data_IF_070463535108
#
_entry.id   IF_070463535108
#
_cell.length_a   1.000
_cell.length_b   1.000
_cell.length_c   1.000
_cell.angle_alpha   90.00
_cell.angle_beta   90.00
_cell.angle_gamma   90.00
#
_symmetry.space_group_name_H-M   'P 1'
#
loop_
_entity.id
_entity.type
_entity.pdbx_description
1 polymer ?
#
# COMPACT_ATOMS: atom_id res chain seq x y z
N UNK A 1 -56.48 39.62 45.65
CA UNK A 1 -56.60 39.55 46.83
C UNK A 1 -57.14 38.32 47.57
N UNK A 2 -56.20 37.71 47.53
CA UNK A 2 -56.85 36.10 48.62
C UNK A 2 -55.48 35.81 49.61
N UNK A 3 -55.67 36.56 50.52
CA UNK A 3 -55.58 35.77 52.33
C UNK A 3 -54.85 34.78 52.26
N UNK A 4 -54.03 34.86 54.06
CA UNK A 4 -53.46 33.98 54.77
C UNK A 4 -52.17 33.46 55.23
N UNK A 5 -51.76 34.31 56.08
CA UNK A 5 -50.67 34.39 56.83
C UNK A 5 -50.69 32.70 57.73
N UNK A 6 -49.91 32.27 58.44
CA UNK A 6 -48.60 33.03 59.03
C UNK A 6 -47.34 32.10 59.46
N UNK A 7 -46.05 32.93 60.16
CA UNK A 7 -45.18 31.99 61.00
C UNK A 7 -45.28 30.30 61.09
N UNK A 8 -44.04 30.10 60.89
CA UNK A 8 -43.37 28.89 61.49
C UNK A 8 -42.13 29.38 62.07
N UNK A 9 -41.48 29.09 63.49
CA UNK A 9 -40.12 29.01 63.76
C UNK A 9 -40.08 27.40 63.66
N UNK A 10 -38.94 26.90 62.98
CA UNK A 10 -37.38 25.52 63.06
C UNK A 10 -36.80 25.74 63.44
N UNK A 11 -36.33 25.42 64.48
CA UNK A 11 -34.48 25.07 65.74
C UNK A 11 -33.91 24.15 64.55
N UNK A 12 -32.58 24.39 64.20
CA UNK A 12 -31.62 24.16 63.77
C UNK A 12 -31.07 22.17 64.73
N UNK A 13 -31.49 21.75 63.82
CA UNK A 13 -31.08 19.85 64.44
C UNK A 13 -30.19 19.52 63.29
N UNK A 14 -29.09 19.36 63.21
CA UNK A 14 -28.39 18.84 62.35
C UNK A 14 -29.01 17.12 62.40
N UNK A 15 -29.29 16.40 61.12
CA UNK A 15 -28.73 14.58 61.64
C UNK A 15 -27.03 14.81 60.74
N UNK A 16 -26.25 13.94 61.87
CA UNK A 16 -25.51 13.34 61.47
C UNK A 16 -25.73 11.69 60.35
N UNK A 17 -25.77 12.03 59.41
CA UNK A 17 -25.88 11.39 58.42
C UNK A 17 -24.64 10.45 57.62
N UNK A 18 -23.77 9.61 58.44
CA UNK A 18 -22.77 8.61 58.03
C UNK A 18 -22.67 8.17 56.44
N UNK A 19 -21.49 9.38 55.78
CA UNK A 19 -21.77 9.06 54.55
C UNK A 19 -21.06 7.23 54.16
N UNK A 20 -21.49 6.25 54.36
CA UNK A 20 -21.17 5.30 53.76
C UNK A 20 -20.72 4.92 52.39
N UNK A 21 -19.79 5.40 52.46
CA UNK A 21 -18.73 5.14 51.10
C UNK A 21 -18.91 3.95 50.33
N UNK A 22 -20.02 3.97 50.03
CA UNK A 22 -20.07 2.24 49.05
C UNK A 22 -19.23 2.31 47.99
N UNK A 23 -18.03 0.83 48.01
CA UNK A 23 -16.79 1.06 47.51
C UNK A 23 -17.30 0.74 45.89
N UNK A 24 -18.66 0.53 45.52
CA UNK A 24 -19.05 -0.18 43.87
C UNK A 24 -18.98 0.97 42.78
N UNK A 25 -18.64 2.69 43.46
CA UNK A 25 -18.36 3.69 42.35
C UNK A 25 -17.10 3.86 42.32
N UNK A 26 -15.87 3.60 43.01
CA UNK A 26 -14.95 3.20 42.61
C UNK A 26 -14.40 2.12 41.63
N UNK A 27 -15.30 1.43 41.75
CA UNK A 27 -14.64 -0.16 40.63
C UNK A 27 -15.35 0.17 39.31
N UNK A 28 -16.53 0.81 38.99
CA UNK A 28 -16.89 1.46 37.74
C UNK A 28 -16.45 2.64 36.89
N UNK A 29 -15.88 3.08 38.18
CA UNK A 29 -14.33 4.34 37.08
C UNK A 29 -13.76 3.75 36.59
N UNK A 30 -12.82 2.59 37.47
CA UNK A 30 -11.77 1.63 37.50
C UNK A 30 -11.25 0.85 36.53
N UNK A 31 -13.16 0.16 36.07
CA UNK A 31 -13.23 -0.77 34.97
C UNK A 31 -13.61 0.14 33.80
N UNK A 32 -14.14 1.44 33.41
CA UNK A 32 -14.20 2.24 32.59
C UNK A 32 -12.87 2.83 32.23
N UNK A 33 -12.46 3.33 32.91
CA UNK A 33 -10.82 3.64 33.09
C UNK A 33 -9.66 2.16 32.37
N UNK A 34 -9.89 1.19 32.48
CA UNK A 34 -9.35 0.08 32.24
C UNK A 34 -9.68 -0.24 31.11
N UNK A 35 -10.60 -0.15 30.44
CA UNK A 35 -11.72 -0.03 29.56
C UNK A 35 -10.99 0.90 27.90
N UNK A 36 -11.14 2.19 28.82
CA UNK A 36 -11.00 3.19 27.64
C UNK A 36 -8.90 3.15 27.29
N UNK A 37 -8.55 2.89 28.84
CA UNK A 37 -7.08 2.75 28.33
C UNK A 37 -6.76 1.11 27.40
N UNK A 38 -7.82 0.40 27.52
CA UNK A 38 -7.75 -0.56 26.31
C UNK A 38 -7.84 -0.25 25.11
N UNK A 39 -7.99 1.50 24.64
CA UNK A 39 -8.67 1.56 23.62
C UNK A 39 -7.26 2.11 22.25
N UNK A 40 -6.34 2.91 23.18
CA UNK A 40 -5.01 3.34 23.15
C UNK A 40 -4.01 2.51 22.81
N UNK A 41 -3.13 2.15 21.39
CA UNK A 41 -1.81 1.22 21.31
C UNK A 41 -0.90 1.87 22.46
N UNK A 42 -0.24 1.09 23.46
CA UNK A 42 0.55 1.33 24.01
C UNK A 42 2.20 2.23 23.25
N UNK A 43 3.06 2.72 23.94
CA UNK A 43 4.27 3.88 22.67
C UNK A 43 4.87 2.71 21.60
N UNK A 44 4.66 3.40 20.84
CA UNK A 44 5.21 2.69 19.62
C UNK A 44 6.87 2.17 19.96
N UNK A 45 6.49 0.89 20.06
CA UNK A 45 7.57 0.28 19.85
C UNK A 45 8.30 -1.13 18.65
N UNK A 46 9.26 -0.88 18.26
CA UNK A 46 9.46 -1.93 16.90
C UNK A 46 9.59 -3.14 17.86
N UNK A 47 9.55 -3.57 18.64
CA UNK A 47 9.55 -5.03 18.74
C UNK A 47 7.75 -5.37 18.82
N UNK A 48 6.96 -4.58 18.79
CA UNK A 48 5.28 -4.76 18.69
C UNK A 48 5.10 -4.73 17.87
N UNK A 49 5.58 -4.79 16.81
CA UNK A 49 5.58 -5.04 15.18
C UNK A 49 6.05 -6.52 14.68
N UNK A 50 6.89 -7.14 15.55
CA UNK A 50 7.42 -8.72 15.50
C UNK A 50 6.36 -9.58 16.13
N UNK A 51 5.73 -9.24 17.41
CA UNK A 51 5.41 -9.70 18.15
C UNK A 51 3.72 -10.00 18.78
N UNK A 52 3.13 -8.86 18.08
CA UNK A 52 1.92 -8.66 17.43
C UNK A 52 0.78 -9.27 16.39
N UNK A 53 0.57 -10.37 16.30
CA UNK A 53 -0.28 -10.53 14.85
C UNK A 53 -1.61 -10.52 14.92
N UNK A 54 -2.28 -9.81 14.18
CA UNK A 54 -3.85 -9.43 13.84
C UNK A 54 -4.21 -10.04 12.21
N UNK A 55 -5.10 -11.08 12.66
CA UNK A 55 -5.65 -12.28 11.61
C UNK A 55 -7.19 -11.99 11.25
N UNK A 56 -8.07 -10.69 11.68
CA UNK A 56 -9.26 -10.31 10.81
C UNK A 56 -9.45 -9.87 9.96
N UNK A 57 -8.44 -9.48 9.45
CA UNK A 57 -8.76 -8.67 8.09
C UNK A 57 -8.99 -10.00 6.97
N UNK A 58 -10.03 -9.28 5.78
CA UNK A 58 -9.64 -10.28 5.19
C UNK A 58 -8.80 -9.90 3.99
N UNK A 59 -7.92 -9.17 3.70
CA UNK A 59 -6.50 -9.01 3.62
C UNK A 59 -5.90 -10.34 3.33
N UNK A 60 -5.83 -10.53 5.00
CA UNK A 60 -4.67 -11.78 5.42
C UNK A 60 -5.09 -12.42 4.96
N UNK A 61 -6.34 -13.49 4.22
CA UNK A 61 -7.32 -14.37 3.51
C UNK A 61 -6.52 -14.07 2.39
N UNK A 62 -6.63 -13.07 1.89
CA UNK A 62 -6.39 -12.74 0.45
C UNK A 62 -4.66 -12.97 0.03
N UNK A 63 -3.87 -12.85 0.97
CA UNK A 63 -2.57 -12.94 0.89
C UNK A 63 -2.03 -14.63 1.21
N UNK A 64 -2.97 -15.63 1.79
CA UNK A 64 -2.81 -16.94 2.10
C UNK A 64 -2.98 -17.83 0.59
N UNK A 65 -4.35 -16.83 0.43
CA UNK A 65 -4.79 -17.42 -1.30
C UNK A 65 -4.25 -16.94 -2.31
N UNK A 66 -3.46 -15.82 -2.19
CA UNK A 66 -1.96 -15.69 -3.60
C UNK A 66 -0.69 -16.37 -3.08
N UNK A 67 -0.82 -16.40 -1.95
CA UNK A 67 0.54 -17.18 -1.83
C UNK A 67 0.77 -18.96 -2.14
N UNK A 68 -0.60 -19.31 -1.84
CA UNK A 68 -0.82 -21.12 -2.03
C UNK A 68 -1.24 -20.69 -3.53
N UNK A 69 -2.04 -19.94 -4.19
CA UNK A 69 -1.81 -20.17 -5.82
C UNK A 69 -0.82 -19.97 -6.76
N UNK A 70 0.10 -19.07 -5.99
CA UNK A 70 1.28 -19.00 -6.13
C UNK A 70 2.41 -20.31 -6.57
N UNK A 71 2.53 -20.81 -5.04
CA UNK A 71 3.26 -21.94 -4.60
C UNK A 71 2.67 -23.30 -6.09
N UNK A 72 1.08 -23.18 -5.53
CA UNK A 72 0.57 -24.38 -6.03
C UNK A 72 0.93 -24.55 -7.94
N UNK A 73 0.96 -22.84 -8.36
CA UNK A 73 1.93 -22.49 -10.06
C UNK A 73 3.23 -23.13 -10.13
N UNK A 74 3.96 -22.79 -8.84
CA UNK A 74 5.33 -22.99 -8.58
C UNK A 74 5.37 -24.75 -9.10
N UNK A 75 4.46 -25.40 -8.29
CA UNK A 75 4.54 -26.76 -7.77
C UNK A 75 4.49 -27.69 -8.88
N UNK A 76 2.93 -26.91 -9.83
CA UNK A 76 2.93 -27.31 -11.16
C UNK A 76 3.99 -27.46 -11.99
N UNK A 77 4.44 -26.40 -11.83
CA UNK A 77 5.44 -26.08 -13.45
C UNK A 77 6.47 -27.31 -13.12
N UNK A 78 7.09 -27.57 -11.55
CA UNK A 78 8.43 -28.23 -11.30
C UNK A 78 7.87 -29.98 -11.61
N UNK A 79 6.40 -30.68 -11.29
CA UNK A 79 6.16 -31.25 -11.68
C UNK A 79 6.57 -31.92 -13.61
N UNK A 80 5.96 -30.80 -14.01
CA UNK A 80 6.43 -30.62 -15.56
C UNK A 80 7.65 -31.23 -15.86
N UNK A 81 8.58 -30.76 -14.89
CA UNK A 81 9.82 -31.03 -15.24
C UNK A 81 10.45 -29.46 -15.77
N UNK A 82 9.54 -28.26 -16.10
CA UNK A 82 9.66 -26.98 -16.30
C UNK A 82 10.62 -26.14 -15.07
N UNK A 83 11.59 -25.60 -15.71
CA UNK A 83 12.06 -24.79 -14.65
C UNK A 83 11.15 -23.36 -14.42
N UNK A 84 11.16 -22.74 -13.50
CA UNK A 84 10.76 -21.40 -12.50
C UNK A 84 12.22 -21.05 -12.10
N UNK A 85 12.13 -19.93 -12.19
CA UNK A 85 13.55 -18.97 -11.71
C UNK A 85 13.03 -18.89 -10.01
N UNK A 86 14.18 -19.52 -9.23
CA UNK A 86 13.88 -19.38 -7.81
C UNK A 86 13.54 -18.04 -7.39
N UNK A 87 14.04 -16.98 -7.53
CA UNK A 87 14.38 -15.48 -7.57
C UNK A 87 12.89 -14.70 -7.93
N UNK A 88 12.16 -15.36 -8.35
CA UNK A 88 10.64 -14.84 -8.94
C UNK A 88 9.61 -15.36 -7.56
N UNK A 89 10.45 -16.50 -7.22
CA UNK A 89 9.43 -16.60 -5.83
C UNK A 89 9.77 -16.31 -4.70
N UNK A 90 11.05 -15.92 -4.83
CA UNK A 90 11.52 -14.74 -3.30
C UNK A 90 11.15 -13.85 -3.05
N UNK A 91 11.13 -13.04 -4.63
CA UNK A 91 10.27 -11.60 -4.98
C UNK A 91 9.25 -11.62 -4.53
N UNK A 92 8.22 -12.49 -5.04
CA UNK A 92 6.68 -12.44 -4.89
C UNK A 92 6.60 -12.95 -2.96
N UNK A 93 6.79 -14.02 -2.67
CA UNK A 93 6.60 -14.30 -1.35
C UNK A 93 6.83 -13.17 -0.23
N UNK A 94 8.54 -13.22 0.03
CA UNK A 94 8.89 -12.27 0.68
C UNK A 94 9.03 -10.73 0.63
N UNK A 95 9.39 -9.47 0.10
CA UNK A 95 9.30 -8.50 0.35
C UNK A 95 7.67 -8.44 -1.15
N UNK A 96 7.10 -9.26 -1.79
CA UNK A 96 6.20 -8.86 -2.42
C UNK A 96 4.98 -9.01 -1.17
N UNK A 97 4.33 -10.50 -1.02
CA UNK A 97 2.84 -10.49 -0.34
C UNK A 97 3.29 -10.39 1.59
N UNK A 98 4.80 -10.74 1.86
CA UNK A 98 5.24 -10.70 2.75
C UNK A 98 5.33 -9.44 3.57
N UNK A 99 5.90 -8.13 2.59
CA UNK A 99 5.67 -6.64 2.93
C UNK A 99 4.36 -6.51 2.92
N UNK A 100 3.05 -6.33 2.22
CA UNK A 100 2.15 -6.59 2.66
C UNK A 100 1.34 -7.51 4.11
N UNK A 101 2.05 -8.15 4.32
CA UNK A 101 1.61 -8.70 5.45
C UNK A 101 2.44 -8.25 6.56
N UNK A 102 3.65 -7.83 6.17
CA UNK A 102 4.30 -7.23 7.14
C UNK A 102 3.41 -5.60 7.84
N UNK A 103 3.02 -4.87 7.14
CA UNK A 103 1.78 -4.08 7.86
C UNK A 103 0.80 -4.17 7.83
N UNK A 104 -0.21 -4.86 7.43
CA UNK A 104 -1.85 -5.32 7.13
C UNK A 104 -1.76 -6.34 8.72
N UNK A 105 -0.70 -7.09 9.17
CA UNK A 105 -1.01 -8.24 9.97
C UNK A 105 -0.38 -7.88 11.37
N UNK A 106 0.78 -7.12 10.84
CA UNK A 106 1.95 -7.06 12.08
C UNK A 106 1.44 -6.17 12.95
N UNK A 107 1.63 -5.91 14.52
CA UNK A 107 1.07 -5.00 15.07
C UNK A 107 1.48 -3.72 14.89
N UNK A 108 2.23 -3.17 13.97
CA UNK A 108 2.53 -2.15 13.05
C UNK A 108 0.84 -1.74 12.59
N UNK A 109 0.04 -2.26 12.04
CA UNK A 109 -1.96 -2.14 12.25
C UNK A 109 -2.34 -1.16 13.13
N UNK A 110 -2.16 -1.69 14.44
CA UNK A 110 -2.81 -1.34 15.38
C UNK A 110 -2.47 -0.15 15.61
N UNK A 111 -0.87 0.62 15.22
CA UNK A 111 -0.89 1.73 14.75
C UNK A 111 -1.50 2.66 13.64
N UNK A 112 -1.78 2.23 13.05
CA UNK A 112 -2.14 3.03 11.58
C UNK A 112 -2.80 4.32 11.57
N UNK A 113 -4.15 3.92 12.36
CA UNK A 113 -5.33 4.87 12.96
C UNK A 113 -4.87 5.63 14.05
N UNK A 114 -3.47 5.60 14.24
CA UNK A 114 -3.19 6.23 15.70
C UNK A 114 -1.81 7.31 15.81
N UNK A 115 -0.98 6.86 14.38
CA UNK A 115 0.00 7.61 13.84
C UNK A 115 0.07 7.87 12.19
N UNK A 116 -0.10 9.14 11.72
CA UNK A 116 -0.10 9.45 10.64
C UNK A 116 1.20 9.02 10.04
N UNK A 117 2.43 8.86 10.97
CA UNK A 117 3.63 8.62 10.52
C UNK A 117 3.70 7.05 9.76
N UNK A 118 2.66 6.32 11.16
CA UNK A 118 2.51 5.30 10.39
C UNK A 118 1.69 4.43 9.21
N UNK A 119 0.75 5.55 9.25
CA UNK A 119 0.39 5.40 7.96
C UNK A 119 0.65 5.36 6.45
N UNK A 120 1.86 6.55 6.62
CA UNK A 120 2.94 7.32 5.65
C UNK A 120 3.78 5.88 5.38
N UNK A 121 3.71 5.09 6.01
CA UNK A 121 4.77 3.86 6.17
C UNK A 121 4.02 2.73 5.37
N UNK A 122 2.84 2.72 5.68
CA UNK A 122 2.25 1.63 5.20
C UNK A 122 1.65 1.79 4.21
N UNK A 123 1.40 3.20 3.69
CA UNK A 123 0.81 3.77 2.14
C UNK A 123 1.79 3.66 1.27
N UNK A 124 3.50 3.68 1.67
CA UNK A 124 4.47 3.25 0.81
C UNK A 124 4.69 2.21 0.16
N UNK A 125 4.34 0.97 1.38
CA UNK A 125 4.98 -0.11 1.36
C UNK A 125 3.38 -1.17 0.24
N UNK A 126 2.38 -0.67 0.60
CA UNK A 126 1.38 -0.95 -0.03
C UNK A 126 1.57 -0.62 -1.52
N UNK A 127 1.76 1.09 -1.67
CA UNK A 127 1.25 1.27 -2.82
C UNK A 127 2.32 1.35 -3.75
N UNK A 128 3.69 1.30 -3.12
CA UNK A 128 4.90 1.18 -4.03
C UNK A 128 5.97 0.17 -4.18
N UNK A 129 6.49 -0.38 -2.71
CA UNK A 129 7.10 -1.04 -2.65
C UNK A 129 6.53 -2.53 -3.04
N UNK A 130 5.84 -3.27 -2.76
CA UNK A 130 4.96 -4.26 -2.25
C UNK A 130 4.65 -4.87 -3.87
N UNK A 131 3.53 -3.89 -4.80
CA UNK A 131 3.31 -4.26 -5.83
C UNK A 131 4.60 -3.82 -6.90
N UNK A 132 5.86 -3.73 -6.82
CA UNK A 132 7.05 -4.32 -7.82
C UNK A 132 7.80 -5.53 -7.44
N UNK A 133 7.84 -5.85 -6.15
CA UNK A 133 8.34 -6.92 -5.79
C UNK A 133 7.60 -7.85 -6.33
N UNK A 134 5.58 -8.21 -6.51
CA UNK A 134 4.40 -8.50 -6.74
C UNK A 134 4.77 -9.00 -8.44
N UNK A 135 5.10 -7.81 -9.05
CA UNK A 135 5.13 -7.48 -10.70
C UNK A 135 6.36 -8.64 -11.07
N UNK A 136 7.91 -8.32 -10.25
CA UNK A 136 9.40 -9.48 -10.08
C UNK A 136 8.64 -10.62 -9.84
N UNK A 137 7.59 -11.09 -9.42
CA UNK A 137 7.04 -12.96 -9.43
C UNK A 137 6.35 -13.30 -10.86
N UNK A 138 5.89 -12.01 -11.40
CA UNK A 138 5.82 -12.63 -12.82
C UNK A 138 4.26 -13.77 -12.43
N UNK A 139 3.23 -13.50 -11.52
CA UNK A 139 2.43 -13.95 -11.40
C UNK A 139 1.46 -14.64 -12.48
N UNK A 140 0.90 -13.39 -13.51
CA UNK A 140 -0.05 -13.68 -14.37
C UNK A 140 0.85 -14.63 -15.85
N UNK A 141 2.08 -14.71 -15.58
CA UNK A 141 2.77 -15.67 -16.79
C UNK A 141 2.98 -17.18 -16.06
N UNK A 142 2.71 -16.69 -14.83
CA UNK A 142 3.34 -18.74 -13.58
C UNK A 142 1.69 -19.09 -13.74
N UNK A 143 0.32 -18.17 -14.11
CA UNK A 143 -0.82 -18.79 -14.24
C UNK A 143 -1.24 -19.07 -16.04
N UNK A 144 -0.54 -18.14 -16.52
CA UNK A 144 -1.06 -18.50 -17.52
C UNK A 144 -0.16 -19.96 -18.15
N UNK A 145 1.48 -20.17 -17.37
CA UNK A 145 1.67 -21.64 -17.77
C UNK A 145 1.28 -22.67 -17.26
N UNK A 146 0.57 -22.55 -16.06
CA UNK A 146 0.28 -23.73 -15.00
C UNK A 146 -1.38 -23.97 -15.13
N UNK A 147 -1.90 -22.88 -15.74
CA UNK A 147 -3.38 -23.18 -15.64
C UNK A 147 -4.09 -24.08 -16.81
N UNK A 148 -5.34 -24.90 -17.02
CA UNK A 148 -5.60 -25.79 -18.01
C UNK A 148 -6.37 -24.61 -19.16
N UNK A 149 -6.86 -25.45 -20.34
CA UNK A 149 -7.09 -24.26 -21.38
C UNK A 149 -8.40 -23.30 -21.02
N UNK A 150 -9.27 -23.80 -20.52
CA UNK A 150 -10.37 -23.15 -20.23
C UNK A 150 -10.33 -21.85 -19.27
N UNK A 151 -10.04 -22.13 -17.93
CA UNK A 151 -9.34 -21.08 -17.07
C UNK A 151 -8.42 -19.95 -17.66
N UNK A 152 -7.40 -20.94 -18.94
CA UNK A 152 -6.62 -20.07 -19.27
C UNK A 152 -7.07 -19.05 -19.57
N UNK A 153 -7.64 -19.32 -20.87
CA UNK A 153 -8.74 -18.60 -22.15
C UNK A 153 -9.82 -17.42 -21.03
N UNK A 154 -10.11 -17.78 -20.06
CA UNK A 154 -10.89 -17.08 -19.02
C UNK A 154 -9.56 -15.56 -18.66
N UNK A 155 -8.59 -16.06 -18.29
CA UNK A 155 -7.29 -15.20 -17.67
C UNK A 155 -7.35 -14.39 -18.68
N UNK A 156 -6.92 -14.72 -20.16
CA UNK A 156 -6.24 -14.02 -21.51
C UNK A 156 -7.63 -12.89 -21.57
N UNK A 157 -8.52 -13.56 -21.58
CA UNK A 157 -10.02 -12.46 -21.93
C UNK A 157 -10.13 -11.54 -21.06
N UNK A 158 -10.13 -11.53 -19.43
CA UNK A 158 -9.63 -10.67 -18.17
C UNK A 158 -8.62 -9.81 -18.60
N UNK A 159 -7.39 -10.12 -18.67
CA UNK A 159 -5.91 -8.80 -19.08
C UNK A 159 -5.98 -8.80 -20.29
N UNK A 160 -6.95 -8.97 -21.68
CA UNK A 160 -7.43 -8.17 -22.64
C UNK A 160 -8.85 -7.71 -23.00
N UNK A 161 -9.25 -7.65 -21.69
CA UNK A 161 -10.36 -6.90 -21.41
C UNK A 161 -10.23 -5.26 -21.68
N UNK A 162 -11.30 -4.84 -22.45
CA UNK A 162 -11.63 -2.96 -22.69
C UNK A 162 -10.95 -2.18 -21.14
N UNK A 163 -11.45 -2.81 -19.96
CA UNK A 163 -11.34 -2.24 -19.14
C UNK A 163 -9.78 -2.29 -18.45
N UNK A 164 -9.48 -3.88 -18.56
CA UNK A 164 -7.71 -3.74 -18.10
C UNK A 164 -7.08 -2.79 -19.02
N UNK A 165 -7.11 -2.99 -20.53
CA UNK A 165 -6.53 -2.07 -21.51
C UNK A 165 -6.70 -0.57 -20.95
N UNK A 166 -7.97 0.41 -20.21
CA UNK A 166 -7.43 1.38 -20.03
C UNK A 166 -6.85 1.32 -18.61
N UNK A 167 -7.26 0.55 -17.78
CA UNK A 167 -6.43 0.76 -16.73
C UNK A 167 -4.80 0.49 -16.70
N UNK A 168 -4.05 -0.11 -17.39
CA UNK A 168 -3.05 -0.53 -17.81
C UNK A 168 -2.73 0.39 -18.81
N UNK A 169 -3.06 1.19 -19.32
CA UNK A 169 -2.72 2.28 -20.21
C UNK A 169 -2.11 3.22 -19.62
N UNK A 170 -0.54 3.17 -20.04
CA UNK A 170 0.18 3.99 -18.86
C UNK A 170 0.12 5.70 -18.17
N UNK A 171 -0.26 6.18 -19.04
CA UNK A 171 -0.88 7.60 -18.38
C UNK A 171 -2.26 7.48 -17.83
N UNK A 172 -3.23 6.42 -18.22
CA UNK A 172 -4.12 6.49 -17.14
C UNK A 172 -3.71 5.50 -15.89
N UNK A 173 -2.72 4.80 -15.95
CA UNK A 173 -1.95 4.54 -14.90
C UNK A 173 -1.50 5.80 -13.83
N UNK A 174 -0.55 6.23 -14.53
CA UNK A 174 0.43 7.17 -14.01
C UNK A 174 -0.80 7.91 -13.19
N UNK A 175 -1.83 8.41 -13.93
CA UNK A 175 -2.88 9.60 -13.21
C UNK A 175 -3.83 9.21 -12.23
N UNK A 176 -3.95 7.61 -12.65
CA UNK A 176 -4.65 7.12 -11.14
C UNK A 176 -3.42 7.13 -10.42
N UNK A 177 -2.66 6.66 -9.89
CA UNK A 177 -1.37 6.75 -9.06
C UNK A 177 -1.05 8.22 -8.42
N UNK A 178 -0.79 9.15 -9.34
CA UNK A 178 -0.56 10.53 -8.67
C UNK A 178 -1.96 11.13 -8.15
N UNK A 179 -2.98 10.96 -8.84
CA UNK A 179 -4.80 11.56 -8.29
C UNK A 179 -4.91 10.77 -6.80
N UNK A 180 -5.29 9.60 -6.89
CA UNK A 180 -5.29 9.25 -6.03
C UNK A 180 -5.06 9.76 -4.31
N UNK A 181 -3.56 9.88 -3.77
CA UNK A 181 -3.08 10.41 -2.76
C UNK A 181 -3.80 11.71 -2.34
N UNK A 182 -3.94 12.69 -3.48
CA UNK A 182 -4.10 13.99 -3.52
C UNK A 182 -5.97 13.87 -3.03
N UNK A 183 -6.54 12.64 -3.72
CA UNK A 183 -8.09 12.67 -3.67
C UNK A 183 -8.34 12.57 -2.48
N UNK A 184 -7.37 11.06 -1.68
CA UNK A 184 -8.03 11.16 -0.80
C UNK A 184 -7.19 11.80 0.99
N UNK A 185 -6.51 12.85 0.77
CA UNK A 185 -5.93 13.22 1.84
C UNK A 185 -6.54 14.77 1.51
N UNK A 186 -6.97 15.46 0.30
CA UNK A 186 -7.08 16.50 0.53
C UNK A 186 -9.20 16.76 0.26
N UNK A 187 -9.84 15.61 0.83
CA UNK A 187 -11.04 15.66 0.81
C UNK A 187 -11.07 14.85 2.07
N UNK A 188 -12.77 14.22 2.48
CA UNK A 188 -13.05 13.77 4.01
C UNK A 188 -13.17 12.54 3.84
N UNK A 189 -12.26 11.90 2.54
CA UNK A 189 -12.36 10.46 2.30
C UNK A 189 -11.03 9.90 3.67
N UNK A 190 -10.49 10.42 3.67
CA UNK A 190 -8.87 10.07 5.15
C UNK A 190 -9.90 9.81 6.03
N UNK A 191 -10.47 11.18 6.45
CA UNK A 191 -11.04 11.05 7.72
C UNK A 191 -12.08 9.86 7.88
N UNK A 192 -12.67 9.98 6.53
CA UNK A 192 -14.13 8.57 6.80
C UNK A 192 -13.12 7.21 6.64
N UNK A 193 -12.24 6.94 6.36
CA UNK A 193 -11.16 5.80 6.44
C UNK A 193 -10.59 5.97 7.91
N UNK A 194 -10.82 6.55 8.80
CA UNK A 194 -10.43 6.59 10.42
C UNK A 194 -11.65 6.20 11.36
N UNK A 195 -13.04 6.50 10.75
CA UNK A 195 -14.22 6.14 11.44
C UNK A 195 -14.45 5.14 10.85
N UNK A 196 -14.06 4.70 9.73
CA UNK A 196 -14.87 3.07 9.26
C UNK A 196 -13.79 2.13 9.03
N UNK A 197 -13.76 0.92 9.85
CA UNK A 197 -12.64 -0.06 9.55
C UNK A 197 -12.85 -0.48 8.44
N UNK A 198 -13.90 -0.74 7.78
CA UNK A 198 -14.27 -1.26 6.57
C UNK A 198 -13.34 -0.77 5.71
N UNK A 199 -14.04 0.88 5.51
CA UNK A 199 -13.37 2.10 4.49
C UNK A 199 -11.81 1.92 4.36
N UNK A 200 -11.56 2.04 5.83
CA UNK A 200 -9.51 1.75 5.81
C UNK A 200 -9.46 0.35 4.93
N UNK A 201 -9.82 -0.91 5.26
CA UNK A 201 -9.26 -1.94 4.56
C UNK A 201 -9.44 -1.96 3.00
N UNK A 202 -10.74 -1.27 2.73
CA UNK A 202 -10.65 -1.36 1.10
C UNK A 202 -9.64 -0.28 0.88
N UNK A 203 -9.24 1.14 1.74
CA UNK A 203 -7.92 1.92 1.29
C UNK A 203 -6.86 0.92 0.94
N UNK A 204 -6.52 0.42 1.45
CA UNK A 204 -5.30 -0.67 1.59
C UNK A 204 -5.23 -1.55 0.77
N UNK A 205 -6.57 -2.04 0.02
CA UNK A 205 -6.27 -3.13 -1.44
C UNK A 205 -6.52 -2.34 -2.29
N UNK A 206 -6.94 -0.76 -2.33
CA UNK A 206 -7.01 0.02 -3.12
C UNK A 206 -5.60 0.30 -3.72
N UNK A 207 -4.75 0.79 -2.73
CA UNK A 207 -3.08 1.37 -2.48
C UNK A 207 -2.52 0.53 -3.22
N UNK A 208 -2.52 -1.28 -3.14
CA UNK A 208 -1.98 -2.60 -3.67
C UNK A 208 -2.14 -2.32 -5.23
N UNK A 209 -3.76 -2.29 -5.49
CA UNK A 209 -4.18 -2.51 -6.47
C UNK A 209 -3.91 -1.40 -7.18
N UNK A 210 -3.20 0.30 -7.07
CA UNK A 210 -3.34 1.27 -8.03
C UNK A 210 -1.86 1.11 -8.21
N UNK A 211 -1.14 0.41 -7.24
CA UNK A 211 0.48 -0.02 -7.43
C UNK A 211 0.84 -0.82 -8.67
N UNK A 212 -0.30 -1.67 -8.17
CA UNK A 212 -0.11 -3.03 -9.22
C UNK A 212 -0.31 -2.15 -10.60
N UNK A 213 -1.42 -1.67 -10.99
CA UNK A 213 -1.79 -0.52 -11.87
C UNK A 213 -0.65 0.16 -13.01
N UNK A 214 -0.18 0.44 -11.82
CA UNK A 214 1.38 1.69 -12.26
C UNK A 214 2.27 0.48 -12.75
N UNK A 215 3.42 0.04 -11.71
CA UNK A 215 4.35 -0.78 -11.76
C UNK A 215 4.45 -1.84 -12.33
N UNK A 216 3.34 -2.64 -12.66
CA UNK A 216 3.01 -3.86 -13.77
C UNK A 216 3.84 -3.31 -15.18
N UNK A 217 3.17 -2.34 -15.83
CA UNK A 217 2.98 -2.22 -17.28
C UNK A 217 4.45 -1.56 -17.05
N UNK A 218 5.46 -1.15 -16.15
CA UNK A 218 6.49 -0.34 -16.12
C UNK A 218 7.75 -1.23 -16.23
N UNK A 219 7.52 -2.39 -15.06
CA UNK A 219 8.05 -3.33 -15.54
C UNK A 219 8.51 -4.46 -16.29
N UNK A 220 7.08 -4.79 -17.09
CA UNK A 220 6.51 -5.45 -18.16
C UNK A 220 6.35 -6.64 -18.38
N UNK A 221 6.97 -7.23 -17.15
CA UNK A 221 7.47 -8.92 -16.90
C UNK A 221 6.42 -9.43 -17.46
N UNK A 222 5.33 -9.31 -16.90
CA UNK A 222 3.63 -9.91 -17.56
C UNK A 222 3.31 -9.52 -19.09
N UNK A 223 2.77 -10.31 -19.32
CA UNK A 223 1.92 -10.53 -21.25
C UNK A 223 0.88 -9.67 -20.86
N UNK A 224 0.96 -7.65 -20.36
CA UNK A 224 0.22 -6.91 -20.71
C UNK A 224 0.16 -6.19 -21.91
N UNK A 225 -1.46 -5.62 -22.57
CA UNK A 225 -1.50 -5.28 -23.57
C UNK A 225 -0.75 -3.71 -24.09
N UNK A 226 -0.12 -3.18 -24.81
CA UNK A 226 0.17 -1.96 -25.04
C UNK A 226 1.40 -1.52 -24.15
N UNK A 227 2.53 -2.37 -24.29
CA UNK A 227 4.02 -2.09 -23.74
C UNK A 227 4.71 -0.83 -24.37
N UNK A 228 4.75 0.24 -23.25
CA UNK A 228 5.46 1.31 -24.01
C UNK A 228 6.71 1.13 -24.19
N UNK A 229 7.74 2.18 -24.91
CA UNK A 229 9.25 1.30 -24.91
C UNK A 229 9.88 2.13 -23.61
N UNK A 230 11.02 1.83 -23.53
CA UNK A 230 11.49 2.28 -21.93
C UNK A 230 11.63 3.54 -21.88
N UNK A 231 12.44 4.19 -22.64
CA UNK A 231 12.20 5.63 -22.43
C UNK A 231 11.13 6.75 -22.27
N UNK A 232 10.08 5.96 -22.58
CA UNK A 232 8.11 6.55 -22.23
C UNK A 232 8.42 5.88 -20.69
N UNK A 233 8.35 4.88 -20.29
CA UNK A 233 8.39 4.06 -18.92
C UNK A 233 9.10 4.95 -17.97
N UNK A 234 10.68 4.95 -18.53
CA UNK A 234 11.24 6.34 -17.27
C UNK A 234 10.80 7.69 -17.16
N UNK A 235 10.31 8.15 -18.63
CA UNK A 235 10.11 9.73 -18.30
C UNK A 235 8.78 9.53 -17.32
N UNK A 236 7.77 8.48 -17.73
CA UNK A 236 6.80 8.63 -16.49
C UNK A 236 6.81 8.31 -14.71
N UNK A 237 8.13 7.36 -14.63
CA UNK A 237 9.09 7.32 -13.37
C UNK A 237 9.40 8.32 -13.09
N UNK A 238 10.09 9.20 -14.03
CA UNK A 238 10.70 10.37 -13.82
C UNK A 238 9.54 11.78 -13.34
N UNK A 239 8.43 11.66 -14.19
CA UNK A 239 7.56 12.39 -13.86
C UNK A 239 6.62 12.71 -12.38
N UNK A 240 6.50 11.33 -12.29
CA UNK A 240 5.43 10.50 -10.69
C UNK A 240 6.98 11.55 -9.52
N UNK A 241 8.43 11.49 -9.60
CA UNK A 241 8.84 12.27 -8.63
C UNK A 241 8.46 13.93 -7.97
N UNK A 242 8.34 14.26 -8.32
CA UNK A 242 7.71 16.27 -8.20
C UNK A 242 6.21 15.63 -7.27
N UNK A 243 5.54 14.92 -7.59
CA UNK A 243 4.10 14.73 -7.01
C UNK A 243 4.29 14.38 -5.41
N UNK A 244 5.01 13.55 -5.43
CA UNK A 244 5.28 12.96 -4.04
C UNK A 244 6.22 13.81 -3.35
N UNK A 245 7.44 14.83 -3.23
CA UNK A 245 7.73 15.97 -3.06
C UNK A 245 6.63 17.18 -2.93
N UNK A 246 5.73 17.35 -3.80
CA UNK A 246 4.80 18.39 -3.30
C UNK A 246 3.91 17.93 -2.03
N UNK A 247 3.47 16.96 -2.80
CA UNK A 247 2.42 16.33 -1.61
C UNK A 247 2.94 15.94 -0.41
N UNK A 248 4.38 15.42 -0.32
CA UNK A 248 4.51 15.19 1.11
C UNK A 248 5.46 16.63 1.92
N UNK A 249 5.43 17.72 1.54
CA UNK A 249 5.87 18.81 1.49
C UNK A 249 4.55 19.69 2.28
N UNK A 250 3.42 19.69 1.25
CA UNK A 250 2.33 19.61 1.62
C UNK A 250 1.94 19.87 2.98
N UNK A 251 1.66 18.41 3.34
CA UNK A 251 1.95 17.89 4.45
C UNK A 251 2.35 18.43 5.84
N UNK A 252 3.70 18.17 5.39
CA UNK A 252 4.55 18.60 6.28
C UNK A 252 4.10 20.20 7.20
N UNK A 253 4.14 21.10 5.96
CA UNK A 253 4.13 22.35 5.77
C UNK A 253 2.52 22.90 6.34
N UNK A 254 1.27 21.94 6.45
CA UNK A 254 -0.13 22.08 6.90
C UNK A 254 -0.19 22.98 8.04
N UNK A 255 -1.25 23.93 7.97
CA UNK A 255 -1.26 24.12 9.40
C UNK A 255 -1.91 23.62 10.06
N UNK A 256 -3.08 22.74 9.39
CA UNK A 256 -4.11 22.57 9.43
C UNK A 256 -3.68 20.38 9.53
N UNK A 257 -3.80 20.05 10.86
CA UNK A 257 -4.11 18.47 10.86
C UNK A 257 -4.89 17.47 9.57
N UNK A 258 -4.24 16.24 8.80
CA UNK A 258 -5.28 15.66 8.28
C UNK A 258 -5.32 15.19 9.03
N UNK A 259 -6.74 14.25 8.76
CA UNK A 259 -7.75 13.78 10.02
C UNK A 259 -8.33 14.52 11.05
N UNK A 260 -8.11 15.77 10.97
CA UNK A 260 -8.95 17.13 11.81
C UNK A 260 -8.36 16.36 13.57
N UNK A 261 -9.55 16.30 14.12
CA UNK A 261 -9.66 16.63 15.35
C UNK A 261 -9.42 14.83 15.84
N UNK A 262 -9.06 14.16 14.91
CA UNK A 262 -8.96 12.49 15.17
C UNK A 262 -7.66 11.88 16.24
N UNK A 263 -6.77 12.41 15.37
CA UNK A 263 -5.35 12.17 16.34
C UNK A 263 -5.36 13.28 17.76
N UNK A 264 -5.51 14.78 18.02
CA UNK A 264 -5.80 15.36 19.27
C UNK A 264 -7.15 13.77 20.17
N UNK A 265 -8.06 13.94 19.46
CA UNK A 265 -9.12 13.22 20.25
C UNK A 265 -8.32 11.78 20.90
N UNK A 266 -7.27 11.21 20.46
CA UNK A 266 -7.00 9.90 20.99
C UNK A 266 -6.11 10.05 22.12
N UNK A 267 -6.24 11.55 22.73
CA UNK A 267 -5.19 11.67 23.70
C UNK A 267 -3.73 11.43 24.03
N UNK A 268 -3.02 10.70 23.51
CA UNK A 268 -1.81 10.12 23.60
C UNK A 268 -0.74 10.92 24.20
N UNK A 269 -0.60 10.69 25.42
CA UNK A 269 0.58 11.79 25.82
C UNK A 269 2.12 11.55 25.70
N UNK A 270 2.04 10.55 24.70
CA UNK A 270 3.53 10.06 24.27
C UNK A 270 3.76 10.68 22.98
N UNK A 271 3.15 10.99 21.95
CA UNK A 271 3.09 11.65 20.72
C UNK A 271 2.12 12.56 20.66
N UNK A 272 2.79 13.72 19.87
CA UNK A 272 2.40 14.65 19.56
C UNK A 272 1.98 14.74 18.18
N UNK A 273 0.41 14.75 17.70
CA UNK A 273 0.19 15.05 16.11
C UNK A 273 0.84 16.06 15.21
N UNK A 274 1.01 17.12 15.96
CA UNK A 274 1.84 17.55 14.81
C UNK A 274 3.00 17.43 14.40
N UNK A 275 3.96 17.12 15.33
CA UNK A 275 5.19 16.39 15.16
C UNK A 275 5.60 15.00 14.18
N UNK A 276 4.31 14.13 14.89
CA UNK A 276 4.19 13.00 13.30
C UNK A 276 3.58 13.59 11.98
N UNK A 277 2.42 14.57 12.22
CA UNK A 277 2.40 14.92 10.39
C UNK A 277 3.62 15.41 9.69
N UNK A 278 4.41 15.81 10.59
CA UNK A 278 6.15 16.31 9.67
C UNK A 278 6.46 14.96 9.81
N UNK A 279 6.75 14.32 10.42
CA UNK A 279 7.39 12.85 10.59
C UNK A 279 6.90 12.09 9.01
N UNK A 280 5.42 12.14 8.91
CA UNK A 280 4.51 11.44 7.96
C UNK A 280 4.75 12.25 6.63
N UNK A 281 4.90 13.42 6.16
CA UNK A 281 4.83 14.13 5.12
C UNK A 281 6.75 13.59 4.59
N UNK A 282 7.70 14.15 5.54
CA UNK A 282 8.87 13.69 5.63
C UNK A 282 9.04 12.25 5.33
N UNK A 283 8.20 10.88 5.28
CA UNK A 283 8.06 9.30 5.21
C UNK A 283 7.74 9.60 3.83
N UNK A 284 6.40 10.19 3.43
CA UNK A 284 6.07 10.30 2.21
C UNK A 284 7.25 10.50 0.96
N UNK A 285 7.67 11.70 1.01
CA UNK A 285 8.77 12.52 0.42
C UNK A 285 9.43 11.47 0.09
N UNK A 286 10.82 11.21 1.10
CA UNK A 286 11.86 10.03 0.81
C UNK A 286 11.47 9.24 0.88
N UNK A 287 10.62 8.44 1.13
CA UNK A 287 10.21 7.11 0.75
C UNK A 287 9.79 7.32 -1.24
N UNK A 288 9.03 8.17 -1.67
CA UNK A 288 8.63 8.20 -3.01
C UNK A 288 9.80 8.42 -3.83
N UNK A 289 10.49 9.33 -3.33
CA UNK A 289 11.80 9.48 -4.28
C UNK A 289 12.92 8.29 -4.11
N UNK A 290 13.10 7.52 -2.95
CA UNK A 290 14.01 6.46 -3.07
C UNK A 290 13.39 5.90 -3.46
N UNK A 291 11.81 4.95 -3.93
CA UNK A 291 11.36 3.88 -4.75
C UNK A 291 11.78 4.66 -6.03
N UNK A 292 11.28 5.80 -6.76
CA UNK A 292 11.33 6.45 -7.97
C UNK A 292 12.60 6.26 -8.42
N UNK A 293 13.78 6.76 -7.60
CA UNK A 293 15.05 6.72 -8.36
C UNK A 293 15.73 4.85 -8.50
N UNK A 294 15.45 4.04 -7.56
CA UNK A 294 15.65 3.08 -7.76
C UNK A 294 14.88 2.19 -8.86
N UNK A 295 13.86 3.02 -9.24
CA UNK A 295 12.93 1.79 -10.13
C UNK A 295 13.66 2.94 -11.34
N UNK A 296 13.50 4.14 -11.59
CA UNK A 296 13.98 5.12 -12.72
C UNK A 296 15.59 4.17 -13.37
N UNK A 297 16.56 4.07 -12.29
CA UNK A 297 17.93 3.13 -12.24
C UNK A 297 17.41 1.96 -13.22
N UNK A 298 16.47 1.26 -12.56
CA UNK A 298 16.04 -0.53 -12.93
C UNK A 298 15.89 -0.31 -14.44
N UNK A 299 14.82 0.39 -14.70
CA UNK A 299 14.46 0.79 -16.18
C UNK A 299 15.53 1.70 -17.33
N UNK A 300 16.59 2.88 -16.58
CA UNK A 300 17.42 2.44 -17.41
C UNK A 300 18.15 1.29 -17.84
N UNK A 301 18.75 0.73 -17.12
CA UNK A 301 19.36 -0.20 -17.01
C UNK A 301 19.15 -1.66 -18.24
N UNK A 302 17.70 -1.54 -17.71
CA UNK A 302 16.97 -2.48 -18.64
C UNK A 302 16.65 -2.02 -20.27
N UNK A 303 17.02 -0.52 -20.56
CA UNK A 303 16.56 0.06 -21.42
C UNK A 303 18.36 -0.53 -22.12
N UNK A 304 19.15 0.49 -21.53
CA UNK A 304 20.27 0.24 -22.17
C UNK A 304 20.69 -1.65 -22.60
N UNK A 305 20.36 -2.48 -21.96
CA UNK A 305 20.53 -4.33 -22.33
C UNK A 305 19.76 -4.35 -23.18
N UNK A 306 18.19 -3.37 -23.64
CA UNK A 306 17.82 -3.76 -24.79
C UNK A 306 18.26 -3.14 -26.16
N UNK A 307 18.70 -2.43 -26.23
CA UNK A 307 19.35 -1.35 -26.80
C UNK A 307 20.92 -2.13 -27.42
N UNK A 308 21.98 -2.45 -26.41
CA UNK A 308 22.91 -3.38 -26.88
C UNK A 308 22.31 -4.52 -27.69
N UNK A 309 21.30 -5.37 -27.34
CA UNK A 309 20.89 -6.80 -27.84
C UNK A 309 20.24 -6.43 -29.17
N UNK A 310 19.84 -4.96 -29.52
CA UNK A 310 19.29 -4.54 -30.29
C UNK A 310 19.88 -4.35 -31.82
N UNK A 311 21.08 -3.60 -31.10
CA UNK A 311 22.26 -2.92 -31.71
C UNK A 311 23.51 -4.63 -32.36
N UNK A 312 23.11 -5.20 -31.52
CA UNK A 312 23.98 -6.74 -31.81
C UNK A 312 22.94 -7.62 -32.97
N UNK A 313 21.99 -7.46 -32.92
CA UNK A 313 20.49 -7.94 -34.05
C UNK A 313 20.86 -7.38 -35.55
N UNK A 314 20.79 -6.02 -35.18
CA UNK A 314 21.37 -5.33 -36.50
C UNK A 314 22.67 -5.19 -37.06
N UNK A 315 23.32 -5.30 -36.48
CA UNK A 315 24.92 -6.18 -36.99
C UNK A 315 25.22 -6.90 -37.70
N UNK A 316 24.41 -8.17 -36.70
CA UNK A 316 24.30 -9.24 -37.76
C UNK A 316 23.14 -10.04 -39.18
N UNK A 317 22.18 -8.75 -39.06
CA UNK A 317 21.54 -8.35 -40.18
C UNK A 317 22.25 -7.95 -41.69
N UNK A 318 23.12 -6.81 -40.92
CA UNK A 318 23.85 -6.29 -41.72
C UNK A 318 25.20 -6.72 -41.94
N UNK A 319 25.89 -8.26 -41.27
CA UNK A 319 26.63 -8.59 -41.70
C UNK A 319 26.52 -9.95 -42.58
N UNK A 320 25.09 -10.44 -42.50
CA UNK A 320 24.43 -11.64 -44.01
C UNK A 320 23.99 -10.87 -45.07
N UNK A 321 23.40 -9.43 -45.38
CA UNK A 321 23.40 -8.65 -46.21
C UNK A 321 24.80 -8.37 -46.89
N UNK A 322 25.66 -8.18 -46.28
CA UNK A 322 27.47 -7.94 -46.89
C UNK A 322 27.43 -9.25 -47.55
N UNK A 323 27.73 -10.08 -46.36
CA UNK A 323 27.96 -11.55 -47.21
C UNK A 323 27.21 -12.37 -48.91
N UNK A 324 25.85 -11.72 -48.75
CA UNK A 324 24.98 -12.19 -49.68
C UNK A 324 25.57 -11.23 -51.14
N UNK A 325 25.72 -9.81 -50.67
CA UNK A 325 26.46 -8.90 -52.10
C UNK A 325 27.25 -9.55 -52.62
N UNK A 326 28.53 -9.76 -51.31
CA UNK A 326 29.54 -10.66 -51.82
C UNK A 326 29.70 -11.33 -52.27
N UNK A 327 28.83 -12.46 -52.21
CA UNK A 327 28.46 -13.66 -52.76
C UNK A 327 27.65 -13.71 -54.63
N UNK A 328 26.79 -12.85 -54.67
CA UNK A 328 26.48 -12.30 -55.94
C UNK A 328 27.42 -11.39 -56.59
N UNK A 329 28.40 -10.62 -55.99
CA UNK A 329 29.42 -9.77 -57.17
C UNK A 329 30.59 -11.16 -57.61
N UNK A 330 30.44 -12.27 -56.84
CA UNK A 330 31.48 -13.18 -57.39
C UNK A 330 30.95 -13.96 -58.48
N UNK A 331 29.38 -14.05 -58.18
CA UNK A 331 28.64 -15.00 -59.51
C UNK A 331 28.63 -14.61 -60.50
N UNK A 332 28.89 -13.38 -60.63
CA UNK A 332 28.00 -12.14 -61.84
C UNK A 332 29.97 -12.31 -63.02
#
# INVERSE_FOLDING_TARGET
MLHVDPISVAAATAPLLTAATSPAASDVTTSAGILAAQATPPPFSITAVFTEARLDSWLAVGLVLAAGLYLYGVYRLRLRGDRWPIARTIFFLGPGLGGIASVTVSGLEAYDSTLLSVHMVQHMVLSMVSPIFLALGAPVTLALRTLPTGPRKRLLAVVHSRIARIYTFPLVAFAIFVVNPFALYFTDLYRYTLEHAWAHELVHAHFIMTGCVFFWPLLGLDPLPGRWPYPGRALLMLLSVPFHTVLGLTIMQSTTLFGGDWYPSLGLGWADPREDQVLAGGILWAGGEFVSVTMLAVLVVQWMRQAEREARRIDRELDRQEARRRAAETTA
#
